data_IF_326460013526
#
_entry.id   IF_326460013526
#
_cell.length_a   1.000
_cell.length_b   1.000
_cell.length_c   1.000
_cell.angle_alpha   90.00
_cell.angle_beta   90.00
_cell.angle_gamma   90.00
#
_symmetry.space_group_name_H-M   'P 1'
#
loop_
_entity.id
_entity.type
_entity.pdbx_description
1 polymer ?
#
# COMPACT_ATOMS: atom_id res chain seq x y z
N UNK A 1 -4.76 14.84 8.62
CA UNK A 1 -3.94 14.30 9.93
C UNK A 1 -2.47 13.21 9.01
N UNK A 2 -1.39 14.12 9.57
CA UNK A 2 -0.01 14.12 9.04
C UNK A 2 0.39 12.94 9.26
N UNK A 3 1.53 12.78 8.34
CA UNK A 3 2.39 11.33 8.56
C UNK A 3 3.98 11.99 8.35
N UNK A 4 4.66 11.99 9.50
CA UNK A 4 5.70 12.37 9.36
C UNK A 4 6.37 11.48 10.09
N UNK A 5 8.47 11.32 8.97
CA UNK A 5 8.94 11.28 9.07
C UNK A 5 10.26 11.95 9.61
N UNK A 6 11.06 11.27 11.21
CA UNK A 6 11.82 12.36 11.96
C UNK A 6 12.99 11.20 12.09
N UNK A 7 14.12 12.03 11.60
CA UNK A 7 15.59 11.35 11.71
C UNK A 7 15.97 9.53 11.22
N UNK A 8 14.39 9.76 10.04
CA UNK A 8 14.45 7.94 9.75
C UNK A 8 16.15 7.43 8.94
N UNK A 9 16.86 6.74 9.70
CA UNK A 9 17.63 5.45 9.36
C UNK A 9 17.67 4.45 9.37
N UNK A 10 18.11 3.60 7.99
CA UNK A 10 17.96 2.16 7.18
C UNK A 10 19.09 1.74 7.08
N UNK A 11 19.80 0.29 7.79
CA UNK A 11 20.84 -0.31 7.61
C UNK A 11 20.28 -1.49 7.16
N UNK A 12 20.76 -2.00 6.18
CA UNK A 12 20.76 -3.90 5.93
C UNK A 12 21.84 -4.47 6.14
N UNK A 13 21.26 -5.29 7.02
CA UNK A 13 22.57 -6.23 7.49
C UNK A 13 23.89 -5.65 8.19
N UNK A 14 23.29 -4.93 8.86
CA UNK A 14 23.69 -4.05 10.27
C UNK A 14 25.12 -5.20 11.07
N UNK A 15 26.10 -4.51 10.84
CA UNK A 15 27.41 -5.20 11.97
C UNK A 15 27.76 -6.64 10.89
N UNK A 16 27.23 -6.65 9.51
CA UNK A 16 28.14 -7.84 8.61
C UNK A 16 28.72 -7.21 7.88
N UNK A 17 29.43 -8.12 7.02
CA UNK A 17 30.36 -7.32 5.57
C UNK A 17 29.80 -7.10 4.58
N UNK A 18 28.26 -7.24 4.46
CA UNK A 18 27.29 -7.02 3.90
C UNK A 18 26.64 -5.69 4.08
N UNK A 19 26.89 -5.07 5.02
CA UNK A 19 26.33 -3.73 5.38
C UNK A 19 25.92 -2.73 4.35
N UNK A 20 24.80 -2.33 4.30
CA UNK A 20 24.22 -1.07 3.30
C UNK A 20 23.28 -0.69 3.78
N UNK A 21 23.74 1.07 3.91
CA UNK A 21 23.09 2.00 4.46
C UNK A 21 21.84 2.28 2.84
N UNK A 22 20.56 2.28 3.65
CA UNK A 22 19.60 2.43 2.25
C UNK A 22 18.91 3.54 2.90
N UNK A 23 19.15 4.45 4.02
CA UNK A 23 17.87 5.58 4.43
C UNK A 23 18.88 6.28 5.55
N UNK A 24 19.30 7.37 5.23
CA UNK A 24 20.04 7.77 6.26
C UNK A 24 19.39 9.35 6.61
N UNK A 25 18.94 9.60 7.43
CA UNK A 25 18.63 11.04 8.11
C UNK A 25 17.29 11.50 7.13
N UNK A 26 16.68 10.97 6.97
CA UNK A 26 15.33 11.15 6.17
C UNK A 26 14.23 11.79 6.98
N UNK A 27 14.08 13.29 6.43
CA UNK A 27 13.07 14.00 7.46
C UNK A 27 12.25 14.48 6.35
N UNK A 28 10.80 14.26 6.67
CA UNK A 28 9.43 15.01 5.59
C UNK A 28 8.46 14.76 6.40
N UNK A 29 7.53 15.85 6.21
CA UNK A 29 5.96 15.64 6.80
C UNK A 29 4.95 15.97 5.87
N UNK A 30 3.86 14.89 5.57
CA UNK A 30 3.09 15.03 4.71
C UNK A 30 1.95 15.43 5.60
N UNK A 31 0.84 16.67 4.96
CA UNK A 31 0.09 16.58 5.26
C UNK A 31 -1.21 16.45 4.54
N UNK A 32 -2.29 16.82 5.21
CA UNK A 32 -3.87 16.04 5.00
C UNK A 32 -4.14 17.12 3.43
N UNK A 33 -4.42 15.67 2.22
CA UNK A 33 -4.94 16.31 1.19
C UNK A 33 -3.19 16.46 0.13
N UNK A 34 -2.19 16.45 0.14
CA UNK A 34 -1.12 16.79 -0.22
C UNK A 34 -1.35 15.23 -1.06
N UNK A 35 -0.24 15.93 -2.30
CA UNK A 35 -0.08 14.76 -3.36
C UNK A 35 1.31 14.79 -3.33
N UNK A 36 2.45 13.67 -3.24
CA UNK A 36 3.62 13.56 -2.99
C UNK A 36 4.06 12.97 -4.13
N UNK A 37 5.57 13.27 -5.13
CA UNK A 37 5.94 12.49 -5.88
C UNK A 37 7.28 12.12 -5.74
N UNK A 38 7.68 11.19 -5.51
CA UNK A 38 8.47 10.19 -4.88
C UNK A 38 10.26 9.80 -6.04
N UNK A 39 10.79 10.42 -6.19
CA UNK A 39 11.65 10.78 -7.65
C UNK A 39 13.02 9.99 -7.19
N UNK A 40 13.63 8.98 -7.88
CA UNK A 40 15.27 9.12 -8.11
C UNK A 40 15.48 7.59 -8.33
N UNK A 41 16.60 7.21 -8.73
CA UNK A 41 16.87 6.08 -9.94
C UNK A 41 16.51 5.05 -8.49
N UNK A 42 16.98 4.11 -9.69
CA UNK A 42 16.74 2.60 -9.11
C UNK A 42 17.90 2.15 -7.85
N UNK A 43 17.81 2.22 -6.75
CA UNK A 43 18.25 1.74 -5.24
C UNK A 43 18.49 3.28 -4.74
N UNK A 44 17.97 4.09 -4.62
CA UNK A 44 18.27 5.20 -4.16
C UNK A 44 17.46 5.24 -2.81
N UNK A 45 16.55 4.05 -2.28
CA UNK A 45 16.10 3.76 -1.16
C UNK A 45 14.56 4.08 -1.38
N UNK A 46 13.79 4.45 -2.25
CA UNK A 46 12.37 4.85 -2.39
C UNK A 46 11.60 3.63 -1.50
N UNK A 47 11.83 2.04 -2.23
CA UNK A 47 10.74 1.03 -1.97
C UNK A 47 11.07 0.91 -0.37
N UNK A 48 12.14 1.01 -0.12
CA UNK A 48 12.26 0.67 1.36
C UNK A 48 11.86 2.01 2.27
N UNK A 49 11.91 3.26 2.03
CA UNK A 49 11.14 4.32 2.32
C UNK A 49 9.51 4.23 2.82
N UNK A 50 9.35 3.68 1.84
CA UNK A 50 7.74 3.44 1.47
C UNK A 50 7.25 2.09 2.37
N UNK A 51 7.85 1.21 2.51
CA UNK A 51 7.97 0.02 3.29
C UNK A 51 7.96 0.65 5.06
N UNK A 52 8.88 1.75 5.50
CA UNK A 52 8.75 1.86 6.73
C UNK A 52 7.36 2.54 6.61
N UNK A 53 6.67 3.56 6.10
CA UNK A 53 5.50 4.23 6.17
C UNK A 53 4.26 3.71 6.59
N UNK A 54 4.58 2.04 5.76
CA UNK A 54 2.92 1.00 6.60
C UNK A 54 3.81 0.62 7.41
N UNK A 55 5.14 0.58 7.81
CA UNK A 55 5.21 -0.46 9.10
C UNK A 55 5.72 -1.65 8.53
N UNK A 56 6.18 -2.51 7.77
CA UNK A 56 6.50 -3.63 6.62
C UNK A 56 7.77 -3.55 7.60
N UNK A 57 8.88 -2.34 7.36
CA UNK A 57 9.84 -2.66 7.47
C UNK A 57 10.09 -1.90 9.01
N UNK A 58 10.97 -2.06 9.54
CA UNK A 58 11.10 -1.60 11.32
C UNK A 58 12.71 -0.68 11.10
N UNK A 59 12.82 0.75 11.37
CA UNK A 59 14.04 1.68 11.10
C UNK A 59 14.99 1.14 12.25
N UNK A 60 16.28 1.32 11.78
CA UNK A 60 17.46 0.79 12.43
C UNK A 60 17.86 2.44 13.50
N UNK A 61 17.15 3.63 13.18
CA UNK A 61 17.25 4.95 14.04
C UNK A 61 16.33 5.48 13.64
N UNK A 62 15.15 6.77 14.35
CA UNK A 62 14.65 7.20 13.94
C UNK A 62 13.15 6.90 14.37
N UNK A 63 12.12 7.35 13.59
CA UNK A 63 10.80 7.54 13.61
C UNK A 63 9.39 7.57 12.64
N UNK A 64 8.59 6.95 12.76
CA UNK A 64 7.23 7.70 11.23
C UNK A 64 6.69 7.69 12.26
N UNK A 65 5.54 8.95 12.41
CA UNK A 65 4.41 9.27 13.03
C UNK A 65 3.47 9.36 12.15
N UNK A 66 2.43 8.46 12.87
CA UNK A 66 1.21 8.63 11.99
C UNK A 66 0.00 9.21 12.80
N UNK A 67 -0.53 10.60 13.05
CA UNK A 67 -1.62 11.37 14.00
C UNK A 67 -0.42 11.63 14.91
N UNK A 68 0.66 11.59 15.14
CA UNK A 68 1.62 12.02 16.35
C UNK A 68 2.01 11.07 16.75
N UNK A 69 1.91 9.75 16.53
CA UNK A 69 2.30 8.33 17.20
C UNK A 69 3.15 7.84 16.75
N UNK A 70 3.98 7.38 17.36
CA UNK A 70 5.09 6.33 16.93
C UNK A 70 4.87 4.88 16.04
N UNK A 71 4.75 4.87 15.24
CA UNK A 71 3.93 3.45 14.19
C UNK A 71 4.80 2.40 14.58
N UNK A 72 6.09 2.17 15.57
CA UNK A 72 7.10 1.50 16.00
C UNK A 72 6.88 1.00 17.39
N UNK A 73 6.38 1.66 17.98
CA UNK A 73 6.03 1.80 19.46
C UNK A 73 4.49 1.17 20.01
N UNK A 74 4.22 1.14 19.11
CA UNK A 74 2.62 1.17 19.35
C UNK A 74 2.26 -0.88 19.17
N UNK A 75 1.92 -1.12 19.94
CA UNK A 75 1.09 -3.24 20.04
C UNK A 75 0.80 -3.34 18.66
N UNK A 76 0.78 -5.13 18.12
CA UNK A 76 0.58 -5.75 17.13
C UNK A 76 -1.00 -5.59 16.95
N UNK A 77 -2.13 -5.15 17.72
CA UNK A 77 -3.26 -4.48 17.10
C UNK A 77 -3.74 -3.31 16.52
N UNK A 78 -2.34 -2.16 17.13
CA UNK A 78 -2.23 -0.67 16.21
C UNK A 78 -1.40 -0.94 15.05
N UNK A 79 -0.48 -1.84 15.27
CA UNK A 79 -0.20 -2.49 13.24
C UNK A 79 -0.92 -2.20 12.42
N UNK A 80 -1.92 -3.66 13.08
CA UNK A 80 -3.19 -3.97 12.36
C UNK A 80 -3.65 -2.71 11.58
N UNK A 81 -4.08 -1.54 12.37
CA UNK A 81 -4.78 -0.93 12.36
C UNK A 81 -3.81 0.44 11.56
N UNK A 82 -2.74 0.49 11.43
CA UNK A 82 -1.91 1.32 10.60
C UNK A 82 -2.48 1.19 9.18
N UNK A 83 -1.86 -0.56 9.10
CA UNK A 83 -1.89 -0.88 7.86
C UNK A 83 -3.61 -0.53 7.05
N UNK A 84 -4.67 -0.44 7.82
CA UNK A 84 -5.85 -0.09 7.36
C UNK A 84 -5.89 0.94 6.56
N UNK A 85 -5.22 2.05 7.51
CA UNK A 85 -5.41 3.71 7.44
C UNK A 85 -3.85 3.63 6.24
N UNK A 86 -3.40 3.32 5.94
CA UNK A 86 -1.78 3.72 4.98
C UNK A 86 -1.85 2.42 4.00
N UNK A 87 -2.55 2.37 2.78
CA UNK A 87 -2.70 1.66 1.80
C UNK A 87 -1.17 1.32 0.63
N UNK A 88 -1.24 0.43 0.90
CA UNK A 88 -0.04 0.08 -0.18
C UNK A 88 0.09 -0.52 -1.05
N UNK A 89 0.04 -0.16 -2.44
CA UNK A 89 0.22 -0.70 -3.73
C UNK A 89 1.54 -0.76 -4.18
N UNK A 90 2.05 -2.09 -4.21
CA UNK A 90 3.57 -2.45 -4.36
C UNK A 90 3.46 -2.70 -5.97
N UNK A 91 4.72 -2.53 -6.59
CA UNK A 91 5.33 -2.49 -8.18
C UNK A 91 4.50 -4.23 -8.15
N UNK A 92 4.22 -4.40 -9.61
CA UNK A 92 3.47 -5.42 -9.84
C UNK A 92 2.15 -6.14 -9.07
N UNK A 93 1.15 -5.30 -8.33
CA UNK A 93 0.24 -5.50 -7.53
C UNK A 93 -0.47 -6.72 -7.92
N UNK A 94 -0.86 -7.14 -9.33
CA UNK A 94 -1.49 -8.14 -9.89
C UNK A 94 -1.28 -9.60 -9.34
N UNK A 95 0.32 -9.57 -8.93
CA UNK A 95 1.06 -10.79 -8.38
C UNK A 95 -0.07 -10.95 -7.07
N UNK A 96 0.02 -9.89 -6.18
CA UNK A 96 -1.06 -10.20 -5.03
C UNK A 96 -2.51 -11.16 -5.22
N UNK A 97 -2.96 -11.06 -6.06
CA UNK A 97 -4.64 -11.72 -6.24
C UNK A 97 -4.54 -13.09 -6.56
N UNK A 98 -5.19 -14.06 -5.41
CA UNK A 98 -5.04 -15.22 -5.06
C UNK A 98 -6.80 -15.89 -4.61
N UNK A 99 -7.67 -14.92 -5.02
CA UNK A 99 -9.02 -15.57 -5.20
C UNK A 99 -9.68 -15.93 -6.23
N UNK A 100 -10.76 -16.69 -6.07
CA UNK A 100 -11.25 -17.18 -7.14
C UNK A 100 -11.87 -16.69 -8.10
N UNK A 101 -12.50 -15.22 -7.56
CA UNK A 101 -13.68 -14.30 -7.92
C UNK A 101 -12.89 -12.78 -7.99
N UNK A 102 -13.09 -12.16 -8.66
CA UNK A 102 -12.85 -10.21 -8.40
C UNK A 102 -13.47 -9.79 -7.42
N UNK A 103 -14.68 -10.38 -6.90
CA UNK A 103 -15.18 -9.32 -5.95
C UNK A 103 -14.64 -10.06 -4.78
N UNK A 104 -14.27 -11.67 -4.64
CA UNK A 104 -13.93 -12.10 -3.33
C UNK A 104 -12.26 -11.54 -2.91
N UNK A 105 -11.69 -11.40 -3.88
CA UNK A 105 -10.61 -10.87 -3.70
C UNK A 105 -9.92 -9.24 -3.30
N UNK A 106 -11.31 -8.60 -4.38
CA UNK A 106 -11.09 -7.16 -3.60
C UNK A 106 -12.21 -7.13 -2.15
N UNK A 107 -12.95 -7.97 -2.20
CA UNK A 107 -13.59 -8.38 -0.34
C UNK A 107 -12.81 -8.47 0.78
N UNK A 108 -11.59 -9.25 0.10
CA UNK A 108 -10.28 -9.51 1.26
C UNK A 108 -10.41 -8.90 2.35
N UNK A 109 -9.82 -7.33 1.82
CA UNK A 109 -9.64 -6.58 2.50
C UNK A 109 -10.41 -5.66 4.04
N UNK A 110 -11.38 -5.46 3.01
CA UNK A 110 -13.20 -5.52 3.83
C UNK A 110 -13.18 -6.42 4.95
N UNK A 111 -13.73 -7.84 4.82
CA UNK A 111 -13.70 -8.63 5.33
C UNK A 111 -13.04 -8.80 6.44
N UNK A 112 -11.72 -8.55 6.43
CA UNK A 112 -10.45 -8.44 7.66
C UNK A 112 -10.54 -7.22 8.71
N UNK A 113 -11.50 -6.17 8.04
CA UNK A 113 -11.98 -5.26 8.66
C UNK A 113 -13.10 -5.75 10.12
N UNK A 114 -13.77 -6.45 9.43
CA UNK A 114 -14.55 -7.21 9.72
C UNK A 114 -16.52 -5.89 9.74
N UNK A 115 -16.27 -5.70 8.93
CA UNK A 115 -17.42 -4.53 7.88
C UNK A 115 -18.54 -5.99 7.82
N UNK A 116 -19.65 -5.18 7.66
CA UNK A 116 -21.04 -6.02 7.57
C UNK A 116 -20.92 -6.09 5.87
N UNK A 117 -22.07 -7.45 5.34
CA UNK A 117 -22.00 -8.05 4.05
C UNK A 117 -22.35 -6.66 3.50
N UNK A 118 -23.81 -5.87 3.69
CA UNK A 118 -23.66 -4.88 3.05
C UNK A 118 -22.76 -4.07 2.54
N UNK A 119 -22.38 -3.16 3.63
CA UNK A 119 -20.92 -2.68 3.57
C UNK A 119 -19.52 -3.48 2.93
N UNK A 120 -19.32 -4.18 2.55
CA UNK A 120 -18.42 -4.94 1.86
C UNK A 120 -19.03 -5.02 0.64
N UNK A 121 -20.06 -5.64 0.26
CA UNK A 121 -20.87 -5.04 -0.93
C UNK A 121 -20.33 -4.06 -2.03
N UNK A 122 -20.90 -2.90 -0.94
CA UNK A 122 -20.92 -1.63 -1.30
C UNK A 122 -19.57 -0.84 -1.62
N UNK A 123 -18.55 -1.34 -0.73
CA UNK A 123 -17.19 -0.68 -1.34
C UNK A 123 -16.29 -1.48 -2.43
N UNK A 124 -16.99 -2.85 -2.16
CA UNK A 124 -16.13 -3.78 -3.46
C UNK A 124 -16.86 -3.34 -4.51
N UNK A 125 -18.28 -2.66 -4.61
CA UNK A 125 -18.90 -2.40 -6.19
C UNK A 125 -17.77 -1.03 -6.45
N UNK A 126 -18.02 0.04 -5.27
CA UNK A 126 -17.06 1.35 -5.81
C UNK A 126 -15.48 1.24 -6.20
N UNK A 127 -15.28 0.57 -5.64
CA UNK A 127 -13.83 0.70 -5.70
C UNK A 127 -13.40 -0.25 -7.14
N UNK A 128 -14.48 -0.94 -7.42
CA UNK A 128 -14.07 -1.77 -8.90
C UNK A 128 -14.76 -0.81 -9.99
N UNK A 129 -15.61 0.11 -9.90
CA UNK A 129 -16.00 1.07 -10.48
C UNK A 129 -14.88 2.09 -10.93
N UNK A 130 -14.21 2.76 -9.30
CA UNK A 130 -13.60 3.90 -9.43
C UNK A 130 -12.22 3.48 -10.21
N UNK A 131 -11.91 2.27 -10.44
CA UNK A 131 -10.87 1.70 -11.37
C UNK A 131 -10.95 1.41 -12.57
N UNK A 132 -12.49 1.65 -13.59
CA UNK A 132 -12.74 1.78 -14.39
C UNK A 132 -12.75 0.46 -14.74
N UNK A 133 -13.26 -0.16 -13.84
CA UNK A 133 -13.93 -2.05 -14.79
C UNK A 133 -15.47 -1.29 -14.20
N UNK A 134 -16.34 -2.39 -15.18
CA UNK A 134 -17.72 -2.91 -14.93
C UNK A 134 -17.61 -3.64 -13.85
N UNK A 135 -18.43 -3.79 -12.79
CA UNK A 135 -18.80 -4.38 -11.69
C UNK A 135 -19.59 -5.84 -12.25
N UNK A 136 -20.25 -5.34 -12.54
CA UNK A 136 -21.20 -6.46 -13.43
C UNK A 136 -20.50 -7.46 -14.38
N UNK A 137 -19.68 -6.93 -15.01
CA UNK A 137 -19.31 -7.49 -15.85
C UNK A 137 -17.90 -8.74 -15.52
N UNK A 138 -17.21 -7.87 -14.09
CA UNK A 138 -15.90 -8.80 -13.98
C UNK A 138 -16.20 -9.48 -12.61
N UNK A 139 -17.23 -9.13 -11.79
CA UNK A 139 -17.66 -9.16 -10.45
C UNK A 139 -17.18 -11.01 -10.06
N UNK A 140 -17.44 -11.50 -10.98
CA UNK A 140 -17.99 -13.66 -11.13
C UNK A 140 -16.49 -13.98 -12.05
N UNK A 141 -15.60 -13.46 -12.93
CA UNK A 141 -14.37 -13.94 -13.19
C UNK A 141 -13.52 -14.07 -12.37
N UNK A 142 -12.84 -15.09 -12.88
CA UNK A 142 -11.57 -15.00 -12.15
C UNK A 142 -10.84 -13.87 -12.38
N UNK A 143 -9.59 -13.16 -11.64
CA UNK A 143 -8.46 -12.33 -11.31
C UNK A 143 -7.57 -12.72 -12.78
N UNK A 144 -7.53 -14.59 -12.77
CA UNK A 144 -6.29 -14.85 -13.53
C UNK A 144 -6.51 -14.84 -14.99
N UNK A 145 -8.08 -14.66 -15.39
CA UNK A 145 -8.92 -14.98 -16.56
C UNK A 145 -8.59 -13.38 -17.50
N UNK A 146 -8.56 -12.47 -16.96
CA UNK A 146 -8.36 -11.05 -17.16
C UNK A 146 -7.00 -10.51 -17.88
N UNK A 147 -7.22 -9.23 -18.12
CA UNK A 147 -5.68 -8.69 -18.90
C UNK A 147 -4.81 -8.34 -17.54
N UNK A 148 -3.51 -8.24 -18.24
CA UNK A 148 -2.82 -7.79 -17.24
C UNK A 148 -3.30 -6.63 -16.63
N UNK A 149 -3.69 -5.47 -17.53
CA UNK A 149 -3.99 -4.31 -16.93
C UNK A 149 -4.75 -4.34 -15.97
N UNK A 150 -6.22 -5.03 -16.64
CA UNK A 150 -7.37 -5.61 -15.77
C UNK A 150 -7.02 -5.86 -14.36
N UNK A 151 -6.00 -7.22 -14.60
CA UNK A 151 -5.51 -7.98 -12.92
C UNK A 151 -5.03 -6.42 -12.15
N UNK A 152 -4.39 -5.73 -12.68
CA UNK A 152 -3.31 -4.90 -12.00
C UNK A 152 -4.68 -3.75 -11.28
N UNK A 153 -5.32 -3.31 -11.91
CA UNK A 153 -6.94 -2.21 -11.47
C UNK A 153 -7.32 -3.34 -10.51
N UNK A 154 -7.55 -4.75 -10.84
CA UNK A 154 -8.46 -5.28 -9.30
C UNK A 154 -7.58 -5.68 -8.24
N UNK A 155 -6.75 -5.37 -8.66
CA UNK A 155 -5.41 -5.20 -6.96
C UNK A 155 -5.18 -3.79 -6.28
N UNK A 156 -5.43 -3.19 -7.51
CA UNK A 156 -5.63 -1.37 -6.88
C UNK A 156 -7.06 -1.36 -6.39
N UNK A 157 -8.08 -1.85 -6.84
CA UNK A 157 -9.24 -1.55 -6.09
C UNK A 157 -9.76 -2.30 -4.99
N UNK A 158 -8.34 -3.32 -4.35
CA UNK A 158 -8.69 -4.00 -3.16
C UNK A 158 -7.82 -3.50 -2.13
N UNK A 159 -6.78 -2.38 -2.53
CA UNK A 159 -6.20 -1.93 -1.51
C UNK A 159 -7.34 -0.49 -1.37
N UNK A 160 -7.95 0.33 -2.30
CA UNK A 160 -9.16 0.94 -2.21
C UNK A 160 -10.23 1.25 -1.37
N UNK A 161 -10.79 -0.45 -1.64
CA UNK A 161 -11.73 -1.01 -1.03
C UNK A 161 -11.61 -0.93 0.84
N UNK A 162 -10.64 -0.84 1.60
CA UNK A 162 -10.51 -0.44 2.72
C UNK A 162 -10.63 0.85 3.08
N UNK A 163 -10.92 2.07 2.16
CA UNK A 163 -11.01 3.37 2.20
C UNK A 163 -9.39 4.08 3.15
N UNK A 164 -8.62 3.53 2.62
CA UNK A 164 -7.36 4.04 3.43
C UNK A 164 -7.14 5.77 2.99
N UNK A 165 -6.55 6.47 4.13
CA UNK A 165 -6.35 7.71 4.45
C UNK A 165 -5.25 8.03 3.89
N UNK A 166 -4.52 7.09 3.58
CA UNK A 166 -2.99 7.44 2.85
C UNK A 166 -2.75 6.39 1.79
N UNK A 167 -2.63 6.99 0.30
CA UNK A 167 -2.44 5.80 -0.56
C UNK A 167 -0.85 6.10 -0.96
N UNK A 168 -0.40 5.04 -0.86
CA UNK A 168 0.88 4.74 -1.11
C UNK A 168 1.16 3.66 -2.53
N UNK A 169 1.58 4.27 -3.82
CA UNK A 169 2.13 3.61 -5.12
C UNK A 169 3.53 3.23 -5.21
N UNK A 170 3.84 2.05 -5.50
CA UNK A 170 5.79 1.99 -5.40
C UNK A 170 5.27 1.69 -6.74
N UNK A 171 5.70 2.65 -7.62
CA UNK A 171 6.04 2.32 -9.05
C UNK A 171 4.87 1.96 -10.31
N UNK A 172 3.79 2.67 -10.09
CA UNK A 172 2.30 2.65 -10.37
C UNK A 172 2.22 2.30 -11.67
N UNK A 173 3.29 2.60 -12.81
CA UNK A 173 3.27 2.52 -14.17
C UNK A 173 3.98 1.87 -14.53
N UNK A 174 4.81 0.95 -13.31
CA UNK A 174 5.80 0.06 -14.20
C UNK A 174 5.33 -1.00 -15.13
N UNK A 175 5.72 -1.65 -16.17
CA UNK A 175 5.35 -2.78 -16.85
C UNK A 175 4.24 -1.67 -17.79
N UNK A 176 3.75 -0.97 -17.65
CA UNK A 176 2.72 -0.10 -18.96
C UNK A 176 3.23 0.26 -19.98
N UNK A 177 2.46 0.02 -21.12
CA UNK A 177 2.73 0.64 -22.76
C UNK A 177 2.70 1.72 -22.39
N UNK A 178 3.52 2.69 -23.09
CA UNK A 178 3.39 4.44 -22.98
C UNK A 178 2.58 5.02 -23.61
N UNK A 179 1.40 5.08 -23.66
CA UNK A 179 0.36 5.59 -24.56
C UNK A 179 0.32 6.77 -24.20
#
# INVERSE_FOLDING_TARGET
MPLEIVNLEHVYSKGSPFEFVALKDINCRIEDGEFIGLIGHTGSGKSTLIQHLNGLLTPTSGSVLFNGKDIFKEDRKSMVKLRHNIGLVFQYPEHQLFEETVAKDVAFGPKNLGLSEEEIATRVRQSIEMVGLHYDAVKEQSPFELSGGQMRRVAIAGVLAMEPQVLILDEPTAGLDPR
#
